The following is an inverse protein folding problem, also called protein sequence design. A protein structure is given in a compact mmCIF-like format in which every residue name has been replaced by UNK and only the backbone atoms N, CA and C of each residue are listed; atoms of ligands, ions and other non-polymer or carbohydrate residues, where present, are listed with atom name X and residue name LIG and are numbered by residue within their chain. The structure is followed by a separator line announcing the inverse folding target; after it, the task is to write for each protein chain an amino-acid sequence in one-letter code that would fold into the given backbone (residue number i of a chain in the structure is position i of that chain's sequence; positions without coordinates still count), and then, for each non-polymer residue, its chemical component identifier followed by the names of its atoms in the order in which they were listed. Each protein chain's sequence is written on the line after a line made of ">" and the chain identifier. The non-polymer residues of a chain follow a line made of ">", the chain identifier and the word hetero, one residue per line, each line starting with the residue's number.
data_IF_360771518115
#
_entry.id   IF_360771518115
#
_cell.length_a   1.000
_cell.length_b   1.000
_cell.length_c   1.000
_cell.angle_alpha   90.00
_cell.angle_beta   90.00
_cell.angle_gamma   90.00
#
_symmetry.space_group_name_H-M   'P 1'
#
loop_
_entity.id
_entity.type
_entity.pdbx_description
1 polymer ?
#
# COMPACT_ATOMS: atom_id res chain seq x y z
N UNK A 1 -33.80 -26.52 -38.94
CA UNK A 1 -34.33 -27.57 -39.68
C UNK A 1 -34.46 -27.55 -40.87
N UNK A 2 -35.58 -27.08 -41.12
CA UNK A 2 -35.95 -26.91 -42.86
C UNK A 2 -35.56 -25.69 -42.71
N UNK A 3 -35.51 -25.57 -44.03
CA UNK A 3 -35.34 -23.71 -45.00
C UNK A 3 -36.51 -24.27 -46.22
N UNK A 4 -37.41 -23.47 -45.92
CA UNK A 4 -38.79 -23.11 -46.61
C UNK A 4 -38.84 -21.64 -47.49
N UNK A 5 -38.54 -22.23 -48.94
CA UNK A 5 -38.54 -21.05 -49.39
C UNK A 5 -39.84 -20.97 -50.78
N UNK A 6 -40.49 -20.20 -50.59
CA UNK A 6 -41.79 -19.57 -51.63
C UNK A 6 -41.12 -19.16 -52.12
N UNK A 7 -42.58 -18.51 -52.96
CA UNK A 7 -42.78 -17.32 -54.08
C UNK A 7 -42.19 -15.95 -53.73
N UNK A 8 -41.47 -15.85 -54.86
CA UNK A 8 -41.01 -14.26 -54.66
C UNK A 8 -39.53 -13.64 -54.00
N UNK A 9 -38.92 -15.30 -53.49
CA UNK A 9 -37.79 -15.25 -53.08
C UNK A 9 -37.93 -15.32 -51.35
N UNK A 10 -39.36 -15.42 -50.86
CA UNK A 10 -39.49 -15.38 -49.72
C UNK A 10 -38.72 -16.76 -48.99
N UNK A 11 -38.42 -16.71 -47.74
CA UNK A 11 -37.56 -17.89 -46.67
C UNK A 11 -37.83 -17.78 -45.29
N UNK A 12 -38.09 -19.12 -45.05
CA UNK A 12 -38.92 -19.18 -43.93
C UNK A 12 -38.14 -20.37 -43.14
N UNK A 13 -37.61 -20.51 -41.42
CA UNK A 13 -36.89 -20.96 -41.45
C UNK A 13 -37.51 -22.33 -40.36
N UNK A 14 -37.59 -23.44 -40.32
CA UNK A 14 -38.59 -24.16 -39.46
C UNK A 14 -38.47 -25.32 -38.95
N UNK A 15 -39.11 -25.97 -37.84
CA UNK A 15 -38.69 -27.36 -36.93
C UNK A 15 -38.68 -28.26 -37.72
N UNK A 16 -40.33 -28.52 -38.37
CA UNK A 16 -41.34 -29.18 -38.84
C UNK A 16 -41.19 -28.72 -40.67
N UNK A 17 -41.70 -29.43 -41.49
CA UNK A 17 -40.98 -29.79 -42.71
C UNK A 17 -42.76 -29.22 -43.76
N UNK A 18 -43.66 -28.97 -42.51
CA UNK A 18 -45.05 -29.06 -42.80
C UNK A 18 -45.64 -29.54 -42.91
N UNK A 19 -47.43 -29.74 -43.21
CA UNK A 19 -48.48 -30.66 -42.52
C UNK A 19 -48.71 -31.24 -44.10
N UNK A 20 -48.64 -30.29 -45.24
CA UNK A 20 -49.05 -30.55 -46.58
C UNK A 20 -47.76 -31.20 -47.37
N UNK A 21 -47.77 -32.34 -47.91
CA UNK A 21 -46.49 -32.29 -49.33
C UNK A 21 -47.66 -32.64 -50.45
N UNK A 22 -46.83 -31.24 -51.34
CA UNK A 22 -47.34 -31.33 -52.91
C UNK A 22 -47.10 -32.24 -54.14
N UNK A 23 -47.38 -32.62 -55.10
CA UNK A 23 -45.89 -32.96 -56.26
C UNK A 23 -45.64 -32.17 -56.24
N UNK A 24 -43.53 -33.05 -56.69
CA UNK A 24 -42.73 -32.11 -57.00
C UNK A 24 -42.79 -31.33 -58.27
N UNK A 25 -43.85 -31.28 -59.27
CA UNK A 25 -44.44 -30.76 -60.17
C UNK A 25 -44.78 -29.60 -60.17
N UNK A 26 -45.42 -29.28 -58.53
CA UNK A 26 -46.22 -28.08 -58.24
C UNK A 26 -44.63 -26.83 -57.70
N UNK A 27 -43.58 -27.11 -57.52
CA UNK A 27 -42.56 -26.50 -57.95
C UNK A 27 -41.42 -26.19 -58.73
N UNK A 28 -42.10 -25.47 -59.65
CA UNK A 28 -41.56 -25.64 -61.03
C UNK A 28 -40.52 -24.01 -61.35
N UNK A 29 -40.97 -23.35 -60.26
CA UNK A 29 -40.21 -21.95 -60.01
C UNK A 29 -38.95 -22.28 -59.75
N UNK A 30 -37.80 -21.63 -60.65
CA UNK A 30 -36.49 -21.33 -60.62
C UNK A 30 -36.04 -20.47 -59.54
N UNK A 31 -34.65 -20.38 -58.62
CA UNK A 31 -34.34 -19.72 -58.00
C UNK A 31 -33.48 -18.40 -58.50
N UNK A 32 -34.05 -17.39 -58.33
CA UNK A 32 -33.22 -15.95 -58.83
C UNK A 32 -31.97 -15.79 -58.87
N UNK A 33 -31.06 -16.53 -58.41
CA UNK A 33 -29.57 -16.43 -58.33
C UNK A 33 -29.18 -17.80 -58.29
N UNK A 34 -30.21 -18.37 -59.55
CA UNK A 34 -29.19 -19.65 -59.57
C UNK A 34 -30.38 -20.86 -60.08
N UNK A 35 -30.62 -20.61 -61.43
CA UNK A 35 -31.34 -21.03 -62.05
C UNK A 35 -31.59 -22.92 -61.98
N UNK A 36 -30.71 -23.46 -61.62
CA UNK A 36 -29.82 -25.16 -61.44
C UNK A 36 -31.10 -25.33 -60.30
N UNK A 37 -31.41 -24.56 -59.30
CA UNK A 37 -32.08 -24.47 -58.32
C UNK A 37 -33.41 -24.37 -58.16
N UNK A 38 -34.60 -24.77 -57.81
CA UNK A 38 -36.71 -24.86 -57.64
C UNK A 38 -36.50 -24.25 -56.52
N UNK A 39 -36.92 -23.02 -56.70
CA UNK A 39 -37.77 -21.66 -55.34
C UNK A 39 -38.72 -21.94 -55.54
N UNK A 40 -39.66 -22.94 -55.15
CA UNK A 40 -41.19 -23.53 -55.21
C UNK A 40 -41.86 -23.16 -56.31
N UNK A 41 -42.70 -22.99 -55.79
CA UNK A 41 -43.98 -23.00 -57.26
C UNK A 41 -45.58 -21.77 -56.86
N UNK A 42 -46.27 -21.41 -57.81
CA UNK A 42 -47.44 -21.61 -57.19
C UNK A 42 -48.54 -21.78 -55.95
N UNK A 43 -48.19 -21.24 -54.82
CA UNK A 43 -48.94 -21.32 -53.65
C UNK A 43 -48.14 -22.91 -53.29
N UNK A 44 -46.66 -22.87 -53.73
CA UNK A 44 -45.75 -24.10 -52.95
C UNK A 44 -44.50 -23.35 -52.64
N UNK A 45 -44.00 -24.22 -51.96
CA UNK A 45 -42.53 -23.77 -51.04
C UNK A 45 -42.08 -25.12 -51.32
N UNK A 46 -40.30 -24.72 -51.99
CA UNK A 46 -39.64 -26.10 -51.42
C UNK A 46 -39.13 -25.99 -50.06
N UNK A 47 -39.11 -27.43 -49.71
CA UNK A 47 -38.31 -27.65 -48.41
C UNK A 47 -37.49 -28.32 -48.02
N UNK A 48 -36.28 -27.68 -47.87
CA UNK A 48 -34.85 -28.00 -48.06
C UNK A 48 -34.73 -28.63 -46.00
N UNK A 49 -33.99 -29.96 -46.20
CA UNK A 49 -33.39 -30.34 -44.90
C UNK A 49 -31.89 -29.66 -44.35
N UNK A 50 -31.92 -28.76 -43.50
CA UNK A 50 -30.65 -27.94 -43.62
C UNK A 50 -29.37 -28.97 -42.96
N UNK A 51 -29.31 -30.02 -43.05
CA UNK A 51 -28.76 -30.96 -41.61
C UNK A 51 -28.09 -30.45 -40.97
N UNK A 52 -28.82 -29.88 -40.79
CA UNK A 52 -28.46 -29.49 -38.91
C UNK A 52 -29.09 -29.76 -37.44
N UNK A 53 -28.45 -30.60 -36.91
CA UNK A 53 -28.70 -31.22 -36.07
C UNK A 53 -27.82 -31.03 -34.63
N UNK A 54 -27.20 -29.96 -34.27
CA UNK A 54 -27.47 -29.00 -33.53
C UNK A 54 -28.74 -28.76 -32.61
N UNK A 55 -28.50 -28.02 -31.60
CA UNK A 55 -29.68 -27.39 -30.71
C UNK A 55 -29.15 -25.83 -31.15
N UNK A 56 -30.96 -25.23 -31.56
CA UNK A 56 -30.66 -23.40 -31.57
C UNK A 56 -30.07 -23.01 -30.70
N UNK A 57 -29.40 -21.53 -30.71
CA UNK A 57 -29.59 -20.65 -29.68
C UNK A 57 -30.57 -20.37 -28.85
N UNK A 58 -30.18 -20.19 -27.36
CA UNK A 58 -30.51 -19.58 -26.55
C UNK A 58 -31.72 -18.35 -26.47
N UNK A 59 -33.06 -18.64 -25.66
CA UNK A 59 -34.00 -17.63 -26.01
C UNK A 59 -33.27 -16.18 -25.83
N UNK A 60 -32.71 -16.25 -24.15
CA UNK A 60 -32.06 -15.33 -23.45
C UNK A 60 -31.15 -16.11 -22.25
N UNK A 61 -30.04 -14.97 -22.16
CA UNK A 61 -29.61 -15.15 -20.68
C UNK A 61 -28.97 -13.96 -20.15
N UNK A 62 -29.02 -14.09 -18.40
CA UNK A 62 -29.27 -12.98 -17.66
C UNK A 62 -28.69 -13.44 -16.41
N UNK A 63 -27.58 -12.68 -15.88
CA UNK A 63 -26.82 -12.48 -14.91
C UNK A 63 -27.57 -11.93 -13.33
N UNK A 64 -27.71 -12.66 -12.48
CA UNK A 64 -28.25 -11.87 -11.12
C UNK A 64 -27.33 -12.52 -9.94
N UNK A 65 -27.25 -12.03 -9.13
CA UNK A 65 -26.37 -11.97 -7.47
C UNK A 65 -25.32 -12.03 -8.08
N UNK A 66 -24.64 -10.82 -8.54
CA UNK A 66 -23.46 -10.55 -8.55
C UNK A 66 -22.76 -10.57 -7.54
N UNK A 67 -21.43 -11.29 -6.56
CA UNK A 67 -20.69 -11.58 -5.65
C UNK A 67 -19.15 -10.43 -5.98
N UNK A 68 -18.57 -10.89 -4.54
CA UNK A 68 -16.94 -10.88 -5.03
C UNK A 68 -16.51 -12.09 -6.10
N UNK A 69 -17.19 -12.82 -5.74
CA UNK A 69 -16.34 -14.31 -6.02
C UNK A 69 -17.25 -15.28 -7.04
N UNK A 70 -18.53 -15.02 -7.10
CA UNK A 70 -19.86 -15.61 -7.53
C UNK A 70 -20.74 -15.04 -8.54
N UNK A 71 -21.42 -15.50 -8.94
CA UNK A 71 -22.70 -14.94 -10.26
C UNK A 71 -23.65 -16.15 -10.13
N UNK A 72 -25.15 -15.54 -10.37
CA UNK A 72 -25.94 -16.70 -10.68
C UNK A 72 -26.39 -15.92 -12.47
N UNK A 73 -26.05 -17.20 -13.17
CA UNK A 73 -26.74 -17.44 -14.80
C UNK A 73 -27.71 -17.89 -14.69
N UNK A 74 -28.66 -17.17 -15.30
CA UNK A 74 -30.14 -17.71 -15.89
C UNK A 74 -29.93 -17.43 -17.08
N UNK A 75 -31.14 -18.62 -17.90
CA UNK A 75 -30.95 -18.35 -19.35
C UNK A 75 -32.77 -19.20 -19.61
N UNK A 76 -33.36 -18.87 -20.71
CA UNK A 76 -34.32 -19.82 -21.54
C UNK A 76 -34.24 -20.64 -22.32
N UNK A 77 -34.61 -21.91 -22.17
CA UNK A 77 -34.44 -22.99 -23.22
C UNK A 77 -34.93 -22.52 -24.73
N UNK A 78 -33.94 -23.25 -25.60
CA UNK A 78 -33.84 -22.58 -27.31
C UNK A 78 -35.31 -23.40 -27.79
N UNK A 79 -35.87 -22.50 -28.99
CA UNK A 79 -36.96 -23.51 -29.23
C UNK A 79 -35.92 -24.63 -30.59
N UNK A 80 -35.60 -25.79 -29.89
CA UNK A 80 -35.08 -26.68 -30.21
C UNK A 80 -35.88 -27.90 -31.76
N UNK A 81 -36.02 -28.10 -31.96
CA UNK A 81 -36.28 -29.25 -33.23
C UNK A 81 -35.88 -30.84 -32.26
N UNK A 82 -34.43 -30.56 -32.09
CA UNK A 82 -33.33 -32.16 -31.40
C UNK A 82 -34.16 -32.09 -29.87
N UNK A 83 -33.17 -33.39 -28.93
CA UNK A 83 -33.88 -33.43 -28.01
C UNK A 83 -32.55 -32.59 -26.97
N UNK A 84 -32.78 -31.36 -26.38
CA UNK A 84 -31.89 -31.11 -25.53
C UNK A 84 -31.26 -32.29 -24.20
N UNK A 85 -30.21 -32.38 -23.77
CA UNK A 85 -29.79 -33.11 -22.86
C UNK A 85 -29.15 -32.12 -21.67
N UNK A 86 -28.51 -30.72 -22.19
CA UNK A 86 -27.98 -30.24 -21.03
C UNK A 86 -27.77 -29.06 -21.63
N UNK A 87 -26.71 -28.30 -20.87
CA UNK A 87 -26.44 -27.37 -21.25
C UNK A 87 -24.42 -26.92 -20.72
N UNK A 88 -23.85 -26.43 -21.35
CA UNK A 88 -22.62 -26.08 -21.01
C UNK A 88 -22.79 -24.61 -21.08
N UNK A 89 -22.28 -24.23 -19.43
CA UNK A 89 -21.77 -22.57 -18.88
C UNK A 89 -20.69 -22.65 -19.00
N UNK A 90 -19.88 -21.69 -19.65
CA UNK A 90 -18.50 -21.51 -19.71
C UNK A 90 -18.40 -19.89 -19.09
N UNK A 91 -17.26 -19.62 -18.22
CA UNK A 91 -16.58 -18.04 -18.05
C UNK A 91 -15.41 -17.96 -18.56
N UNK A 92 -15.02 -16.74 -19.39
CA UNK A 92 -13.77 -16.45 -19.39
C UNK A 92 -13.27 -15.04 -19.11
N UNK A 93 -11.99 -15.17 -18.77
CA UNK A 93 -11.71 -13.74 -17.91
C UNK A 93 -11.28 -12.72 -19.42
N UNK A 94 -11.95 -11.35 -19.43
CA UNK A 94 -12.10 -10.08 -20.26
C UNK A 94 -10.44 -9.37 -19.85
N UNK A 95 -10.51 -9.24 -18.45
CA UNK A 95 -9.88 -8.49 -17.31
C UNK A 95 -9.67 -8.20 -16.17
N UNK A 96 -8.65 -8.28 -15.71
CA UNK A 96 -8.38 -8.53 -14.25
C UNK A 96 -7.14 -7.69 -13.71
N UNK A 97 -7.20 -7.38 -12.37
CA UNK A 97 -5.82 -6.65 -11.29
C UNK A 97 -5.24 -8.13 -10.94
N UNK A 98 -5.28 -9.42 -11.19
CA UNK A 98 -4.91 -10.48 -10.69
C UNK A 98 -3.33 -10.37 -11.80
N UNK A 99 -2.04 -10.54 -10.94
CA UNK A 99 -1.07 -10.73 -11.57
C UNK A 99 -1.06 -12.21 -11.97
N UNK A 100 -1.70 -13.25 -11.47
CA UNK A 100 -1.74 -14.82 -11.76
C UNK A 100 -3.16 -14.99 -12.89
N UNK A 101 -2.30 -16.11 -13.86
CA UNK A 101 -3.59 -16.62 -15.05
C UNK A 101 -4.67 -17.22 -14.51
N UNK A 102 -5.82 -17.25 -14.87
CA UNK A 102 -7.00 -17.31 -14.32
C UNK A 102 -7.43 -18.38 -15.08
N UNK A 103 -8.01 -19.68 -15.07
CA UNK A 103 -7.92 -20.51 -15.88
C UNK A 103 -10.13 -20.24 -16.28
N UNK A 104 -10.07 -20.66 -17.47
CA UNK A 104 -11.65 -20.60 -17.93
C UNK A 104 -12.44 -21.77 -16.91
N UNK A 105 -13.71 -21.35 -16.83
CA UNK A 105 -14.49 -21.92 -16.02
C UNK A 105 -15.17 -22.44 -16.86
N UNK A 106 -15.38 -23.78 -17.10
CA UNK A 106 -16.58 -25.20 -17.70
C UNK A 106 -17.57 -25.55 -16.82
N UNK A 107 -18.78 -25.92 -16.99
CA UNK A 107 -19.62 -26.46 -16.53
C UNK A 107 -21.18 -26.90 -17.24
N UNK A 108 -20.94 -28.52 -17.08
CA UNK A 108 -22.11 -28.87 -17.64
C UNK A 108 -23.15 -28.80 -16.39
N UNK A 109 -24.45 -28.74 -16.98
CA UNK A 109 -25.68 -28.73 -16.43
C UNK A 109 -26.94 -29.51 -17.09
N UNK A 110 -27.77 -30.62 -16.05
CA UNK A 110 -28.67 -31.41 -16.76
C UNK A 110 -29.44 -30.48 -17.58
N UNK A 111 -30.55 -30.89 -18.30
CA UNK A 111 -31.89 -30.35 -19.44
C UNK A 111 -32.67 -29.25 -18.49
N UNK A 112 -32.59 -30.04 -17.18
CA UNK A 112 -34.03 -29.44 -16.00
C UNK A 112 -33.61 -28.68 -15.43
N UNK A 113 -32.25 -28.30 -15.53
CA UNK A 113 -31.77 -27.00 -14.75
C UNK A 113 -31.65 -25.89 -15.97
N UNK A 114 -32.86 -24.83 -15.33
CA UNK A 114 -32.22 -23.00 -16.20
C UNK A 114 -31.46 -22.05 -15.70
N UNK A 115 -31.00 -21.92 -14.65
CA UNK A 115 -29.96 -21.64 -13.86
C UNK A 115 -28.96 -22.04 -12.94
N UNK A 116 -28.06 -21.88 -12.96
CA UNK A 116 -26.85 -22.05 -12.57
C UNK A 116 -25.42 -21.20 -11.37
N UNK A 117 -25.34 -21.38 -10.86
CA UNK A 117 -24.21 -20.51 -9.96
C UNK A 117 -22.64 -20.68 -10.40
N UNK A 118 -21.71 -19.78 -10.61
CA UNK A 118 -20.45 -20.27 -10.70
C UNK A 118 -20.02 -19.11 -9.73
N UNK A 119 -19.08 -20.05 -9.14
CA UNK A 119 -18.16 -20.10 -7.87
C UNK A 119 -16.48 -19.62 -8.38
N UNK A 120 -15.83 -19.20 -6.93
CA UNK A 120 -14.60 -19.39 -7.54
C UNK A 120 -14.26 -18.14 -8.04
N UNK A 121 -14.74 -17.52 -8.83
CA UNK A 121 -14.52 -16.10 -9.47
C UNK A 121 -13.44 -14.89 -9.06
N UNK A 122 -12.68 -14.33 -9.94
CA UNK A 122 -11.78 -13.28 -9.47
C UNK A 122 -12.50 -12.11 -8.62
N UNK A 123 -12.59 -11.76 -7.61
CA UNK A 123 -12.95 -10.14 -7.76
C UNK A 123 -12.91 -8.94 -8.42
N UNK A 124 -13.55 -7.98 -8.50
CA UNK A 124 -13.22 -7.21 -9.57
C UNK A 124 -12.44 -7.11 -10.88
N UNK A 125 -12.73 -8.30 -11.37
CA UNK A 125 -12.35 -8.59 -12.40
C UNK A 125 -13.92 -9.07 -13.72
N UNK A 126 -13.63 -8.82 -15.07
CA UNK A 126 -14.81 -9.04 -16.18
C UNK A 126 -14.85 -9.90 -16.64
N UNK A 127 -15.89 -10.97 -16.80
CA UNK A 127 -16.01 -12.01 -17.21
C UNK A 127 -16.85 -11.81 -18.32
N UNK A 128 -16.85 -12.82 -19.44
CA UNK A 128 -17.42 -13.26 -20.52
C UNK A 128 -17.77 -14.60 -20.25
N UNK A 129 -19.35 -14.60 -20.29
CA UNK A 129 -20.14 -15.17 -19.54
C UNK A 129 -20.86 -16.07 -20.88
N UNK A 130 -20.80 -17.51 -21.74
CA UNK A 130 -21.31 -18.23 -22.14
C UNK A 130 -22.68 -19.41 -21.97
N UNK A 131 -23.40 -19.07 -22.98
CA UNK A 131 -24.04 -20.20 -22.63
C UNK A 131 -24.26 -20.88 -23.50
N UNK A 132 -24.35 -22.58 -23.65
CA UNK A 132 -24.44 -23.35 -24.79
C UNK A 132 -25.96 -24.52 -24.32
N UNK A 133 -26.90 -24.61 -25.52
CA UNK A 133 -27.83 -25.78 -25.41
C UNK A 133 -26.90 -27.01 -25.74
N UNK A 134 -26.88 -28.51 -25.94
CA UNK A 134 -26.33 -29.42 -26.01
C UNK A 134 -27.16 -31.00 -26.00
N UNK A 135 -27.63 -31.47 -27.26
CA UNK A 135 -28.07 -32.98 -27.23
C UNK A 135 -27.03 -34.17 -27.67
N UNK A 136 -27.36 -34.97 -27.96
CA UNK A 136 -26.32 -35.93 -27.38
C UNK A 136 -24.71 -36.12 -28.24
N UNK A 137 -24.89 -35.70 -29.42
CA UNK A 137 -23.71 -35.12 -30.42
C UNK A 137 -23.09 -34.29 -30.17
N UNK A 138 -23.76 -33.14 -30.50
CA UNK A 138 -23.12 -31.39 -30.65
C UNK A 138 -23.86 -30.48 -29.81
N UNK A 139 -22.74 -29.67 -29.50
CA UNK A 139 -23.20 -28.14 -28.64
C UNK A 139 -23.42 -26.90 -29.73
N UNK A 140 -24.80 -26.86 -29.37
CA UNK A 140 -25.09 -25.29 -30.15
C UNK A 140 -24.50 -23.90 -29.86
N UNK A 141 -24.78 -22.96 -30.63
CA UNK A 141 -24.41 -21.79 -30.61
C UNK A 141 -24.14 -21.29 -29.02
N UNK A 142 -23.10 -20.63 -28.56
CA UNK A 142 -22.90 -19.78 -27.91
C UNK A 142 -23.73 -18.10 -27.66
N UNK A 143 -24.22 -18.43 -26.41
CA UNK A 143 -24.92 -17.18 -26.29
C UNK A 143 -24.63 -16.65 -25.24
N UNK A 144 -23.50 -15.33 -25.13
CA UNK A 144 -22.59 -14.73 -24.70
C UNK A 144 -23.75 -13.23 -23.69
N UNK A 145 -22.67 -12.82 -22.36
CA UNK A 145 -23.11 -12.02 -21.84
C UNK A 145 -21.66 -11.48 -21.07
N UNK A 146 -21.63 -9.75 -20.71
CA UNK A 146 -20.34 -9.70 -20.52
C UNK A 146 -20.96 -9.14 -18.79
N UNK A 147 -20.33 -9.41 -17.89
CA UNK A 147 -20.75 -9.50 -16.35
C UNK A 147 -19.26 -9.02 -15.71
N UNK A 148 -19.32 -7.97 -14.51
CA UNK A 148 -18.14 -7.70 -13.69
C UNK A 148 -18.87 -8.19 -12.56
N UNK A 149 -17.59 -8.56 -11.81
CA UNK A 149 -17.68 -9.14 -10.42
C UNK A 149 -17.10 -7.67 -9.39
N UNK A 150 -18.08 -8.12 -8.07
CA UNK A 150 -17.55 -6.85 -7.08
C UNK A 150 -16.06 -6.70 -6.73
N UNK A 151 -15.83 -6.01 -6.69
CA UNK A 151 -14.30 -5.94 -5.68
C UNK A 151 -14.05 -6.12 -4.26
N UNK A 152 -12.69 -7.16 -4.42
CA UNK A 152 -12.98 -7.75 -3.00
C UNK A 152 -12.20 -7.03 -2.04
N UNK A 153 -11.75 -7.28 -0.81
CA UNK A 153 -11.03 -7.07 -0.36
C UNK A 153 -9.57 -6.69 -0.43
N UNK A 154 -8.65 -5.31 -0.84
CA UNK A 154 -7.28 -5.29 -1.17
C UNK A 154 -6.26 -6.46 -0.72
N UNK A 155 -5.56 -7.61 -1.70
CA UNK A 155 -4.74 -8.37 -1.43
C UNK A 155 -3.39 -7.93 -2.65
N UNK A 156 -2.20 -8.04 -2.35
CA UNK A 156 -1.50 -8.68 -0.91
C UNK A 156 -1.75 -7.59 0.07
N UNK A 157 -1.27 -7.91 1.41
CA UNK A 157 -1.07 -7.26 2.43
C UNK A 157 -0.39 -5.85 2.16
N UNK A 158 -0.42 -4.81 2.30
CA UNK A 158 0.31 -3.34 2.00
C UNK A 158 1.42 -3.47 2.66
N UNK A 159 2.72 -2.97 2.25
CA UNK A 159 3.89 -3.17 2.85
C UNK A 159 4.09 -2.08 3.76
N UNK A 160 5.25 -2.27 4.57
CA UNK A 160 5.17 -1.45 5.70
C UNK A 160 5.62 -0.30 5.21
N UNK A 161 5.29 1.11 6.00
CA UNK A 161 5.81 2.25 5.66
C UNK A 161 7.28 2.54 5.91
N UNK A 162 8.11 2.88 4.89
CA UNK A 162 9.75 3.31 5.24
C UNK A 162 9.92 4.53 6.12
N UNK A 163 10.63 4.43 7.08
CA UNK A 163 10.96 5.38 8.49
C UNK A 163 12.21 5.69 7.26
N UNK A 164 12.48 7.21 7.92
CA UNK A 164 13.56 8.31 7.05
C UNK A 164 14.01 8.99 8.15
N UNK A 165 13.27 9.83 8.79
CA UNK A 165 14.10 10.43 10.11
C UNK A 165 12.64 10.71 10.76
N UNK A 166 12.71 11.36 12.25
CA UNK A 166 12.52 11.84 12.78
C UNK A 166 13.05 13.52 13.76
N UNK A 167 12.09 14.75 13.64
CA UNK A 167 11.94 15.73 14.04
C UNK A 167 11.06 16.33 15.21
N UNK A 168 11.47 15.99 16.10
CA UNK A 168 10.39 16.15 17.22
C UNK A 168 8.66 15.32 17.00
N UNK A 169 8.04 16.73 16.81
CA UNK A 169 6.79 16.47 16.85
C UNK A 169 6.30 15.80 15.45
N UNK A 170 7.27 15.87 14.23
CA UNK A 170 7.34 15.50 12.87
C UNK A 170 7.81 14.07 12.67
N UNK A 171 7.43 13.08 11.40
CA UNK A 171 7.67 12.41 11.22
C UNK A 171 8.41 12.49 9.40
N UNK A 172 9.49 11.66 9.02
CA UNK A 172 9.65 11.62 7.46
C UNK A 172 9.58 10.60 7.29
N UNK A 173 8.44 10.08 6.26
CA UNK A 173 8.35 8.49 6.24
C UNK A 173 8.44 8.34 4.52
N UNK A 174 8.37 7.49 3.86
CA UNK A 174 8.55 6.77 2.40
C UNK A 174 7.56 5.84 2.30
N UNK A 175 5.93 6.44 1.36
CA UNK A 175 5.54 5.17 1.36
C UNK A 175 5.13 4.19 -0.18
N UNK A 176 5.71 3.00 0.12
CA UNK A 176 5.85 2.16 -1.09
C UNK A 176 4.59 1.80 -1.51
N UNK A 177 4.83 1.49 -3.04
CA UNK A 177 3.74 1.55 -3.99
C UNK A 177 3.21 -0.19 -3.13
N UNK A 178 1.96 -0.03 -2.89
CA UNK A 178 1.18 -1.88 -2.87
C UNK A 178 0.64 -2.31 -3.79
N UNK A 179 0.71 -3.25 -3.90
CA UNK A 179 -0.24 -4.22 -5.07
C UNK A 179 -1.36 -4.61 -4.77
N UNK A 180 -3.10 -4.82 -5.67
CA UNK A 180 -4.34 -4.67 -5.50
C UNK A 180 -4.88 -5.79 -6.63
N UNK A 181 -4.76 -7.05 -5.89
CA UNK A 181 -5.66 -8.02 -7.01
C UNK A 181 -6.46 -8.17 -7.37
N UNK A 182 -7.36 -7.69 -6.05
CA UNK A 182 -8.79 -7.94 -6.21
C UNK A 182 -10.10 -6.37 -6.45
N UNK A 183 -9.11 -5.77 -6.70
CA UNK A 183 -9.39 -3.95 -7.55
C UNK A 183 -8.80 -3.44 -7.68
N UNK A 184 -9.04 -2.03 -7.93
CA UNK A 184 -7.87 -0.19 -8.09
C UNK A 184 -7.80 -0.29 -6.85
N UNK A 185 -6.72 0.57 -7.21
CA UNK A 185 -6.01 1.26 -5.47
C UNK A 185 -6.47 2.35 -5.90
N UNK A 186 -7.26 2.98 -5.01
CA UNK A 186 -8.20 4.34 -5.06
C UNK A 186 -7.02 5.41 -4.16
N UNK A 187 -6.77 4.88 -3.12
CA UNK A 187 -5.89 5.84 -2.08
C UNK A 187 -5.48 5.04 -1.18
N UNK A 188 -4.24 5.24 -0.25
CA UNK A 188 -3.50 5.07 0.65
C UNK A 188 -4.10 5.59 2.26
N UNK A 189 -4.16 5.00 3.11
CA UNK A 189 -4.56 5.75 4.40
C UNK A 189 -3.49 5.16 5.33
N UNK A 190 -3.14 6.22 5.85
CA UNK A 190 -2.36 6.43 6.73
C UNK A 190 -2.53 6.29 8.76
N UNK A 191 -2.17 5.61 9.06
CA UNK A 191 -2.74 5.36 10.57
C UNK A 191 -1.55 5.69 11.49
N UNK A 192 -1.79 6.40 12.40
CA UNK A 192 -0.47 6.39 13.63
C UNK A 192 -1.03 5.86 14.80
N UNK A 193 -0.80 4.90 15.34
CA UNK A 193 -0.71 4.49 16.79
C UNK A 193 0.12 4.18 17.29
N UNK A 194 -0.41 4.84 18.74
CA UNK A 194 0.41 5.22 20.21
C UNK A 194 0.55 3.66 21.19
N UNK A 195 1.98 3.26 21.00
CA UNK A 195 1.46 1.68 21.91
C UNK A 195 2.07 1.42 22.98
N UNK A 196 1.04 2.06 23.89
CA UNK A 196 1.44 2.28 25.34
C UNK A 196 1.33 1.13 26.04
N UNK A 197 0.34 -0.33 25.08
CA UNK A 197 -0.05 -1.29 26.25
C UNK A 197 -0.19 -2.70 24.62
N UNK A 198 1.05 -2.60 23.73
CA UNK A 198 1.08 -3.56 22.87
C UNK A 198 -0.46 -3.86 22.34
N UNK A 199 -1.72 -3.78 22.16
CA UNK A 199 -2.98 -3.52 21.30
C UNK A 199 -2.56 -2.46 20.07
N UNK A 200 -2.65 -3.45 18.69
CA UNK A 200 -2.74 -2.65 17.90
C UNK A 200 -4.00 -1.84 17.65
N UNK A 201 -4.28 -1.03 16.80
CA UNK A 201 -5.84 -0.72 16.38
C UNK A 201 -6.85 -1.51 16.04
N UNK A 202 -7.83 -1.05 16.04
CA UNK A 202 -9.13 -1.97 15.79
C UNK A 202 -10.37 -0.75 14.45
N UNK A 203 -9.86 -1.63 13.69
CA UNK A 203 -10.68 -1.01 12.36
C UNK A 203 -12.12 -0.36 12.48
N UNK A 204 -12.73 -1.22 13.40
CA UNK A 204 -14.46 -0.21 13.65
C UNK A 204 -14.06 1.12 14.37
N UNK A 205 -13.38 1.45 15.05
CA UNK A 205 -13.53 2.74 16.02
C UNK A 205 -12.21 3.36 15.54
N UNK A 206 -11.77 3.39 14.61
CA UNK A 206 -10.63 4.21 13.44
C UNK A 206 -11.34 5.22 13.02
N UNK A 207 -10.81 6.48 13.05
CA UNK A 207 -11.64 7.71 13.12
C UNK A 207 -10.37 9.23 12.71
N UNK A 208 -10.90 10.33 12.50
CA UNK A 208 -10.12 11.20 12.62
C UNK A 208 -9.21 11.80 13.93
N UNK A 209 -8.51 12.36 14.05
CA UNK A 209 -7.66 12.74 15.39
C UNK A 209 -8.17 13.27 16.68
N UNK A 210 -9.24 13.91 16.07
CA UNK A 210 -10.19 14.72 16.76
C UNK A 210 -11.11 13.76 17.79
N UNK A 211 -11.40 12.83 17.31
CA UNK A 211 -12.05 11.52 17.28
C UNK A 211 -11.70 10.40 18.35
N UNK A 212 -10.13 10.30 18.11
CA UNK A 212 -9.36 9.44 18.85
C UNK A 212 -9.57 10.56 20.07
N UNK A 213 -9.26 11.46 20.44
CA UNK A 213 -9.00 12.29 21.62
C UNK A 213 -10.49 11.93 22.44
N UNK A 214 -11.30 12.41 21.76
CA UNK A 214 -12.42 12.33 22.67
C UNK A 214 -13.49 11.19 22.68
N UNK A 215 -12.22 9.93 22.25
CA UNK A 215 -12.70 8.45 22.86
C UNK A 215 -11.86 7.94 23.30
N UNK A 216 -10.30 9.04 24.00
CA UNK A 216 -9.46 7.84 24.50
C UNK A 216 -8.66 6.90 23.46
N UNK A 217 -8.86 7.05 22.57
CA UNK A 217 -7.93 6.14 21.53
C UNK A 217 -6.61 6.11 21.05
N UNK A 218 -6.08 5.11 21.65
CA UNK A 218 -4.31 5.17 21.26
C UNK A 218 -3.74 5.88 19.38
N UNK A 219 -5.01 5.34 18.66
CA UNK A 219 -4.87 5.37 17.08
C UNK A 219 -5.89 6.59 16.60
N UNK A 220 -5.54 6.68 15.51
CA UNK A 220 -5.99 7.73 14.14
C UNK A 220 -5.41 7.76 12.82
N UNK A 221 -6.40 8.45 12.13
CA UNK A 221 -5.91 8.61 10.40
C UNK A 221 -5.39 9.30 10.40
N UNK A 222 -4.11 9.58 10.16
CA UNK A 222 -3.12 11.17 10.16
C UNK A 222 -3.75 11.73 8.89
N UNK A 223 -3.75 10.75 7.57
CA UNK A 223 -3.98 11.48 6.23
C UNK A 223 -4.46 10.19 5.27
N UNK A 224 -5.51 10.73 4.61
CA UNK A 224 -5.87 9.62 3.28
C UNK A 224 -4.82 10.28 2.15
N UNK A 225 -3.99 9.40 1.04
CA UNK A 225 -3.44 10.03 0.00
C UNK A 225 -3.75 9.55 -1.47
N UNK A 226 -3.51 10.15 -2.39
CA UNK A 226 -4.20 9.39 -3.55
C UNK A 226 -3.01 8.55 -4.15
N UNK A 227 -2.91 8.13 -5.46
CA UNK A 227 -1.45 7.33 -5.41
C UNK A 227 -0.46 7.88 -6.00
N UNK A 228 -0.90 9.35 -6.68
CA UNK A 228 0.35 10.31 -7.34
C UNK A 228 1.18 10.84 -5.68
N UNK A 229 0.23 11.17 -4.43
CA UNK A 229 0.65 11.59 -2.85
C UNK A 229 2.21 10.90 -2.67
N UNK A 230 1.93 9.16 -2.79
CA UNK A 230 3.36 8.48 -2.41
C UNK A 230 4.65 8.65 -3.05
N UNK A 231 4.48 9.16 -4.37
CA UNK A 231 6.11 9.23 -5.19
C UNK A 231 6.76 9.93 -4.28
N UNK A 232 6.66 10.93 -3.74
CA UNK A 232 7.71 11.55 -2.65
C UNK A 232 7.22 11.37 -1.11
N UNK A 233 8.30 11.92 -0.50
CA UNK A 233 8.46 11.75 0.76
C UNK A 233 7.26 12.29 1.64
N UNK A 234 6.63 11.50 2.73
CA UNK A 234 5.25 12.23 3.49
C UNK A 234 5.77 12.08 4.82
N UNK A 235 5.72 13.61 5.46
CA UNK A 235 5.50 13.92 6.15
C UNK A 235 4.86 14.04 7.26
N UNK A 236 4.44 12.61 8.80
CA UNK A 236 3.58 12.73 9.20
C UNK A 236 3.82 13.84 10.47
N UNK A 237 2.83 14.56 10.89
CA UNK A 237 2.85 15.84 11.77
C UNK A 237 2.55 16.97 11.64
N UNK A 238 2.41 17.08 10.64
CA UNK A 238 2.96 17.90 9.57
C UNK A 238 1.95 19.32 10.22
N UNK A 239 1.04 19.05 10.55
CA UNK A 239 -0.72 20.16 10.34
C UNK A 239 -1.51 19.91 9.41
N UNK A 240 -1.07 19.61 8.57
CA UNK A 240 -1.75 19.90 6.93
C UNK A 240 -3.02 18.76 7.51
N UNK A 241 -4.08 19.51 6.64
CA UNK A 241 -5.39 18.13 6.31
C UNK A 241 -5.34 17.44 4.89
N UNK A 242 -5.43 15.93 4.89
CA UNK A 242 -5.41 15.34 3.64
C UNK A 242 -6.95 15.05 3.75
N UNK A 243 -7.38 14.93 2.67
CA UNK A 243 -8.88 14.34 2.23
C UNK A 243 -9.66 13.98 3.22
N UNK A 244 -9.40 15.12 4.27
CA UNK A 244 -10.83 15.41 5.64
C UNK A 244 -10.36 14.63 6.78
N UNK A 245 -8.48 14.43 6.68
CA UNK A 245 -7.83 13.99 7.56
C UNK A 245 -7.00 14.52 8.24
N UNK A 246 -6.95 15.16 9.35
CA UNK A 246 -5.89 16.23 10.09
C UNK A 246 -4.58 15.63 10.85
N UNK A 247 -3.40 15.86 9.89
CA UNK A 247 -2.61 15.08 10.49
C UNK A 247 -1.75 15.70 11.45
N UNK A 248 -2.45 15.40 12.46
CA UNK A 248 -1.92 15.77 13.51
C UNK A 248 -0.40 15.93 14.25
N UNK A 249 0.21 16.61 14.91
CA UNK A 249 1.80 16.27 15.41
C UNK A 249 2.10 14.86 16.58
N UNK A 250 2.97 14.80 16.17
CA UNK A 250 3.26 13.31 17.06
C UNK A 250 3.49 13.66 18.52
N UNK A 251 2.91 12.59 19.20
CA UNK A 251 4.03 13.15 20.89
C UNK A 251 5.12 12.73 20.56
N UNK A 252 5.98 13.35 22.04
CA UNK A 252 7.03 13.22 21.90
C UNK A 252 7.35 11.94 23.06
N UNK A 253 7.32 10.67 21.94
CA UNK A 253 7.50 9.35 22.46
C UNK A 253 8.27 8.39 21.22
N UNK A 254 8.71 7.24 21.94
CA UNK A 254 9.41 6.38 20.82
C UNK A 254 8.56 4.88 20.20
N UNK A 255 7.08 5.25 20.93
CA UNK A 255 6.13 3.97 20.84
C UNK A 255 4.81 4.53 19.91
N UNK A 256 5.64 4.91 18.76
CA UNK A 256 4.67 4.97 17.99
C UNK A 256 5.06 4.18 16.78
N UNK A 257 3.80 3.59 16.32
CA UNK A 257 3.84 2.86 15.07
C UNK A 257 2.54 3.67 13.54
N UNK A 258 3.33 3.38 12.56
CA UNK A 258 2.85 3.75 11.54
C UNK A 258 2.53 2.79 10.70
N UNK A 259 0.82 2.57 10.29
CA UNK A 259 0.14 1.29 10.22
C UNK A 259 -0.21 1.75 8.33
N UNK A 260 -0.13 1.44 7.25
CA UNK A 260 -0.72 2.22 5.54
C UNK A 260 -1.86 0.67 5.64
N UNK A 261 -2.73 1.13 4.99
CA UNK A 261 -3.96 1.08 4.62
C UNK A 261 -3.92 1.15 3.20
N UNK A 262 -4.55 0.45 2.40
CA UNK A 262 -4.93 0.23 0.81
C UNK A 262 -6.56 0.45 0.73
N UNK A 263 -7.02 1.65 -0.08
CA UNK A 263 -8.41 1.52 -0.19
C UNK A 263 -8.83 1.52 -1.64
N UNK A 264 -9.77 0.88 -1.92
CA UNK A 264 -9.91 0.15 -3.27
C UNK A 264 -11.64 0.41 -3.10
N UNK A 265 -11.79 1.65 -3.89
CA UNK A 265 -13.21 2.20 -4.12
C UNK A 265 -13.63 1.97 -6.01
N UNK A 266 -15.15 1.25 -5.84
CA UNK A 266 -15.19 1.05 -7.30
C UNK A 266 -16.85 0.68 -7.00
N UNK A 267 -17.91 1.35 -8.33
CA UNK A 267 -19.45 1.21 -8.08
C UNK A 267 -19.95 1.39 -6.48
N UNK A 268 -19.74 2.02 -5.88
CA UNK A 268 -19.54 2.28 -4.64
C UNK A 268 -19.57 1.68 -3.77
N UNK A 269 -18.75 0.62 -3.83
CA UNK A 269 -18.45 -0.35 -3.08
C UNK A 269 -17.23 0.04 -2.44
N UNK A 270 -16.50 0.30 -1.23
CA UNK A 270 -15.67 0.44 -0.45
C UNK A 270 -14.71 -0.90 0.23
N UNK A 271 -13.44 -0.95 0.05
CA UNK A 271 -12.51 -2.02 1.06
C UNK A 271 -11.55 -1.63 1.10
N UNK A 272 -11.42 -1.88 2.47
CA UNK A 272 -9.89 -1.21 2.65
C UNK A 272 -9.13 -2.67 3.77
N UNK A 273 -7.72 -3.15 3.39
CA UNK A 273 -6.97 -3.75 4.00
C UNK A 273 -5.82 -3.14 4.63
N UNK A 274 -5.35 -3.22 5.83
CA UNK A 274 -4.37 -2.59 6.59
C UNK A 274 -2.84 -3.59 6.74
N UNK A 275 -2.01 -3.32 6.53
CA UNK A 275 -0.79 -3.83 6.83
C UNK A 275 -0.88 -4.99 8.07
N UNK A 276 -0.33 -5.49 8.09
CA UNK A 276 -0.63 -6.95 9.27
C UNK A 276 0.67 -6.92 10.01
N UNK A 277 1.86 -6.70 9.87
CA UNK A 277 2.96 -6.38 10.75
C UNK A 277 3.45 -4.66 10.67
N UNK A 278 3.17 -4.60 12.74
CA UNK A 278 4.16 -3.29 13.07
C UNK A 278 4.85 -3.44 13.32
N UNK A 279 6.08 -3.92 12.55
CA UNK A 279 7.32 -3.64 13.00
C UNK A 279 7.80 -2.22 13.66
N UNK A 280 8.15 -2.25 15.02
CA UNK A 280 8.71 -1.36 16.34
C UNK A 280 9.22 -0.56 15.23
N UNK A 281 9.39 0.15 14.96
CA UNK A 281 10.22 1.44 14.71
C UNK A 281 10.96 2.25 15.98
N UNK A 282 12.38 1.37 16.40
CA UNK A 282 12.60 1.75 17.35
C UNK A 282 13.22 3.39 16.95
N UNK A 283 12.97 4.13 17.49
CA UNK A 283 13.31 5.62 17.04
C UNK A 283 14.68 6.27 17.99
N UNK A 284 15.65 6.25 17.80
CA UNK A 284 16.63 6.92 18.50
C UNK A 284 16.52 8.55 18.69
N UNK A 285 15.64 9.00 19.53
CA UNK A 285 15.29 10.24 19.69
C UNK A 285 16.81 11.09 19.93
N UNK A 286 17.57 10.82 18.60
CA UNK A 286 19.14 11.55 18.99
C UNK A 286 18.29 12.71 17.92
N UNK A 287 17.68 13.40 18.49
CA UNK A 287 17.78 15.05 17.84
C UNK A 287 19.58 14.84 18.00
N UNK A 288 20.09 15.61 16.73
CA UNK A 288 21.41 15.73 16.68
C UNK A 288 21.81 17.08 17.29
N UNK A 289 22.35 17.00 18.19
CA UNK A 289 22.92 18.15 19.21
C UNK A 289 23.61 19.05 17.79
N UNK A 290 22.82 19.90 17.29
CA UNK A 290 23.45 21.21 16.77
C UNK A 290 24.55 22.03 17.55
N UNK A 291 25.67 21.65 18.11
CA UNK A 291 27.11 21.90 18.00
C UNK A 291 27.42 23.17 17.22
N UNK A 292 26.39 24.18 18.16
CA UNK A 292 26.82 25.47 17.68
C UNK A 292 28.29 25.69 16.92
N UNK A 293 28.61 26.22 15.39
CA UNK A 293 29.88 26.83 14.64
C UNK A 293 30.93 27.34 15.63
N UNK A 294 29.99 28.22 16.75
CA UNK A 294 30.65 29.00 17.77
C UNK A 294 31.21 28.18 19.20
N UNK A 295 30.75 27.09 19.32
CA UNK A 295 31.14 26.16 20.61
C UNK A 295 32.68 25.55 20.01
N UNK A 296 31.96 25.09 18.73
CA UNK A 296 33.01 24.33 18.45
C UNK A 296 34.50 25.73 17.85
N UNK A 297 34.33 26.41 17.36
CA UNK A 297 35.22 27.64 17.18
C UNK A 297 35.62 27.70 18.77
N UNK A 298 34.79 28.05 19.69
CA UNK A 298 35.68 28.22 21.04
C UNK A 298 36.36 27.12 21.33
N UNK A 299 36.40 26.19 21.81
CA UNK A 299 37.11 24.53 21.86
C UNK A 299 38.45 24.67 21.40
N UNK A 300 38.11 25.01 20.12
CA UNK A 300 39.82 25.17 19.05
C UNK A 300 40.44 26.37 19.54
N UNK A 301 39.67 27.13 19.70
CA UNK A 301 40.61 28.75 20.17
C UNK A 301 40.91 28.36 21.25
N UNK A 302 40.57 27.55 22.26
CA UNK A 302 41.33 27.36 24.10
C UNK A 302 42.41 26.41 23.38
N UNK A 303 41.96 25.15 22.60
CA UNK A 303 43.16 24.17 22.51
C UNK A 303 44.45 24.87 21.75
N UNK A 304 44.24 25.66 21.29
CA UNK A 304 45.08 26.66 20.51
C UNK A 304 45.93 27.56 21.30
N UNK A 305 45.37 28.41 22.34
CA UNK A 305 45.79 29.58 23.56
C UNK A 305 46.27 28.20 24.33
N UNK A 306 46.34 27.42 24.61
CA UNK A 306 46.43 26.42 25.84
C UNK A 306 47.84 25.91 25.20
N UNK A 307 48.55 25.51 23.66
CA UNK A 307 49.33 24.92 23.26
C UNK A 307 50.62 26.03 22.81
N UNK A 308 50.04 27.37 22.60
CA UNK A 308 50.86 28.55 22.90
C UNK A 308 51.60 29.27 24.10
N UNK A 309 50.35 28.77 25.30
CA UNK A 309 50.94 29.16 26.56
C UNK A 309 52.26 28.09 27.27
N UNK A 310 51.85 26.40 26.72
CA UNK A 310 52.95 25.63 26.79
C UNK A 310 54.55 25.75 26.12
N UNK A 311 54.55 26.85 24.75
CA UNK A 311 55.23 26.83 24.04
C UNK A 311 56.41 27.95 24.79
N UNK A 312 55.34 29.12 25.13
CA UNK A 312 56.10 30.54 25.37
C UNK A 312 56.64 29.77 27.28
N UNK A 313 55.78 28.96 27.98
CA UNK A 313 56.66 28.59 29.43
C UNK A 313 57.76 27.88 28.91
N UNK A 314 58.06 27.22 27.95
CA UNK A 314 59.29 26.30 27.60
C UNK A 314 60.37 27.78 26.64
N UNK A 315 59.86 28.15 26.51
CA UNK A 315 60.59 29.42 26.09
C UNK A 315 61.17 29.95 27.25
N UNK A 316 60.39 30.77 27.96
CA UNK A 316 60.72 31.32 29.11
C UNK A 316 61.76 30.52 30.17
N UNK A 317 61.40 29.07 30.43
CA UNK A 317 62.71 28.23 30.44
C UNK A 317 63.87 28.28 30.13
N UNK A 318 64.16 27.86 28.54
CA UNK A 318 65.18 27.98 27.99
C UNK A 318 66.10 29.38 28.13
N UNK A 319 65.27 30.83 27.59
CA UNK A 319 65.88 31.87 27.78
C UNK A 319 66.26 32.34 29.53
N UNK A 320 65.81 31.60 30.87
CA UNK A 320 65.99 31.29 32.02
C UNK A 320 67.62 30.77 31.93
N UNK A 321 67.43 28.97 31.58
CA UNK A 321 68.51 28.52 31.65
C UNK A 321 69.89 29.76 30.95
N UNK A 322 69.40 29.80 29.46
CA UNK A 322 70.86 30.63 28.53
C UNK A 322 71.04 31.70 29.66
N UNK A 323 70.12 32.69 29.67
CA UNK A 323 70.43 33.62 31.11
C UNK A 323 71.53 33.61 32.36
N UNK A 324 71.08 32.16 33.00
CA UNK A 324 71.92 31.40 33.94
C UNK A 324 73.59 30.92 33.61
N UNK A 325 73.69 30.27 32.00
CA UNK A 325 74.73 30.27 31.28
C UNK A 325 76.03 31.15 31.52
N UNK A 326 74.88 32.40 30.99
CA UNK A 326 76.02 33.79 30.66
C UNK A 326 76.38 34.25 31.63
N UNK A 327 75.61 34.24 32.97
CA UNK A 327 76.27 34.58 34.05
C UNK A 327 77.52 33.78 34.27
N UNK A 328 77.03 32.22 34.34
CA UNK A 328 78.18 31.51 34.68
C UNK A 328 79.30 32.11 34.20
N UNK A 329 79.52 32.09 32.44
CA UNK A 329 80.10 32.66 31.57
C UNK A 329 81.16 34.39 32.17
N UNK A 330 81.02 34.80 32.58
CA UNK A 330 80.85 36.46 32.67
C UNK A 330 81.50 36.71 33.98
N UNK A 331 81.79 35.54 35.27
CA UNK A 331 82.84 35.91 36.20
C UNK A 331 83.89 35.63 36.34
N UNK A 332 84.76 35.95 35.40
CA UNK A 332 86.37 35.60 35.33
C UNK A 332 86.90 37.27 34.26
N UNK A 333 86.90 38.00 35.34
CA UNK A 333 88.45 39.37 35.02
C UNK A 333 87.84 39.69 35.92
N UNK A 334 89.08 40.53 37.19
CA UNK A 334 89.72 40.98 38.03
C UNK A 334 88.65 41.89 38.94
N UNK A 335 89.53 40.81 40.41
CA UNK A 335 89.92 41.32 41.61
C UNK A 335 89.92 42.81 42.06
N UNK A 336 90.23 43.58 43.66
CA UNK A 336 89.59 43.75 44.36
C UNK A 336 89.84 44.94 45.08
N UNK A 337 89.10 45.00 46.22
CA UNK A 337 90.09 45.81 47.27
C UNK A 337 89.05 45.75 48.88
N UNK A 338 89.98 45.44 49.78
CA UNK A 338 89.15 44.89 50.95
C UNK A 338 88.93 46.15 51.77
N UNK A 339 88.23 46.52 52.59
CA UNK A 339 88.71 46.58 54.07
C UNK A 339 87.15 46.78 55.27
N UNK A 340 87.77 46.03 56.37
CA UNK A 340 87.32 46.22 57.86
C UNK A 340 85.65 45.91 57.97
N UNK A 341 85.40 45.27 58.75
CA UNK A 341 84.04 45.24 59.65
C UNK A 341 84.39 46.24 60.85
N UNK A 342 83.42 46.94 61.74
CA UNK A 342 83.02 46.01 62.78
C UNK A 342 81.59 46.27 63.36
N UNK A 343 81.95 45.11 63.96
CA UNK A 343 81.06 44.34 65.11
C UNK A 343 80.01 45.30 65.48
N UNK A 344 78.69 45.39 65.82
CA UNK A 344 77.90 45.40 67.03
C UNK A 344 76.59 44.66 67.33
N UNK A 345 76.48 43.91 68.33
CA UNK A 345 74.96 43.12 68.68
C UNK A 345 74.30 43.68 69.14
N UNK A 346 72.71 43.85 69.60
CA UNK A 346 71.80 43.45 70.90
C UNK A 346 70.37 43.14 70.98
N UNK A 347 70.58 42.25 72.03
CA UNK A 347 69.66 41.59 71.99
C UNK A 347 67.98 41.78 71.76
N UNK A 348 67.01 40.74 72.27
CA UNK A 348 65.76 40.54 73.16
C UNK A 348 64.85 41.39 72.66
N UNK A 349 63.14 40.58 72.34
CA UNK A 349 62.81 39.56 73.22
C UNK A 349 61.45 39.27 72.84
N UNK A 350 60.52 38.35 73.26
CA UNK A 350 58.89 38.44 73.16
C UNK A 350 58.54 36.78 71.87
N UNK A 351 58.52 35.95 73.03
CA UNK A 351 58.03 34.75 73.57
C UNK A 351 56.62 34.60 73.09
N UNK A 352 56.58 33.04 73.25
CA UNK A 352 55.26 32.17 72.55
C UNK A 352 54.11 32.19 73.16
N UNK A 353 52.62 31.77 72.42
CA UNK A 353 51.61 31.12 73.31
C UNK A 353 51.29 30.55 71.87
N UNK A 354 50.82 28.82 71.57
CA UNK A 354 49.52 28.42 71.39
C UNK A 354 49.22 28.25 72.23
N UNK A 355 47.44 28.01 71.59
CA UNK A 355 46.72 27.62 72.49
C UNK A 355 45.32 27.28 71.52
N UNK A 356 45.14 25.58 71.03
CA UNK A 356 43.76 25.39 70.59
C UNK A 356 42.94 25.27 71.50
N UNK A 357 41.97 25.48 71.68
CA UNK A 357 40.13 25.18 72.01
C UNK A 357 39.16 24.52 71.24
N UNK A 358 38.63 23.72 71.58
CA UNK A 358 37.88 22.97 71.06
C UNK A 358 36.97 22.98 72.21
N UNK A 359 35.63 23.60 72.16
CA UNK A 359 34.42 22.57 72.77
C UNK A 359 33.11 23.11 71.64
N UNK A 360 32.74 21.55 71.97
CA UNK A 360 31.14 21.32 71.06
C UNK A 360 30.08 21.27 73.10
N UNK A 361 28.99 22.44 72.91
CA UNK A 361 28.03 21.30 73.18
C UNK A 361 26.67 22.49 73.23
N UNK A 362 25.36 22.03 72.46
CA UNK A 362 24.17 22.25 72.53
C UNK A 362 23.93 22.31 74.41
N UNK A 363 23.85 24.09 74.63
CA UNK A 363 22.80 24.07 76.03
C UNK A 363 22.17 24.98 75.33
N UNK A 364 21.34 25.84 75.78
CA UNK A 364 20.07 26.98 76.24
C UNK A 364 19.93 28.13 75.44
N UNK A 365 18.97 28.42 75.00
CA UNK A 365 17.84 29.43 75.09
C UNK A 365 17.69 29.67 74.06
N UNK A 366 16.70 30.22 72.97
CA UNK A 366 15.26 30.52 73.12
C UNK A 366 14.69 30.53 72.16
#
# INVERSE_FOLDING_TARGET
>A
KYAIIGNDSTCFCGNVPGTLQLQFEKCDKTCPKNETQMCGGDNAASVYDTEVTAPGPLFSINVVNITETTLRVRWMTPHAFTVITGYVVRASIIQTFSDLPIIPLELRVPKGTLQTELLNLQPGSKYNVTVAAVNYDEEGPNVTVTVETVIGTPDPSPPDVKFKERHGDRMLVHIPEAKNINGPISMYRVVVSIEVYQQGFTIETLGNHSYAIDKGLPYYITAELDPDDIKNDFIIGDRVTYNGFYNAPLPLTNDIDVSLGVVSEKNHVKKIRYAESTKRIILNINEPEEVSPMVVALGAAIAIGVVLLLIGVGLLIILRKKIHLARLQRGSQSMPLSLSEPCIEIENSGFMQDEDERVDYYSNLK
#
